data_IF_409367344055
#
_entry.id   IF_409367344055
#
_cell.length_a   1.000
_cell.length_b   1.000
_cell.length_c   1.000
_cell.angle_alpha   90.00
_cell.angle_beta   90.00
_cell.angle_gamma   90.00
#
_symmetry.space_group_name_H-M   'P 1'
#
loop_
_entity.id
_entity.type
_entity.pdbx_description
1 polymer ?
#
# COMPACT_ATOMS: atom_id res chain seq x y z
N UNK A 1 15.78 -12.66 -6.70
CA UNK A 1 14.34 -12.60 -6.32
C UNK A 1 13.64 -11.40 -7.23
N UNK A 2 12.79 -12.22 -8.04
CA UNK A 2 12.29 -10.27 -9.32
C UNK A 2 11.53 -9.45 -8.35
N UNK A 3 11.92 -8.10 -9.74
CA UNK A 3 11.53 -6.74 -8.74
C UNK A 3 9.89 -6.76 -8.87
N UNK A 4 9.23 -7.48 -10.46
CA UNK A 4 8.34 -7.27 -10.78
C UNK A 4 7.45 -8.70 -10.88
N UNK A 5 6.28 -8.70 -10.86
CA UNK A 5 5.61 -9.86 -11.03
C UNK A 5 5.04 -9.79 -12.69
N UNK A 6 5.85 -10.55 -13.68
CA UNK A 6 5.30 -10.20 -15.44
C UNK A 6 4.36 -11.05 -15.85
N UNK A 7 4.50 -11.90 -14.94
CA UNK A 7 2.78 -12.95 -15.78
C UNK A 7 1.65 -12.76 -15.34
N UNK A 8 1.44 -11.27 -14.82
CA UNK A 8 0.23 -10.98 -14.29
C UNK A 8 -0.88 -10.52 -15.19
N UNK A 9 -1.88 -10.30 -15.41
CA UNK A 9 -2.55 -9.55 -16.51
C UNK A 9 -3.05 -8.47 -16.13
N UNK A 10 -2.03 -7.60 -14.94
CA UNK A 10 -1.41 -5.95 -14.61
C UNK A 10 0.01 -6.53 -14.08
N UNK A 11 0.77 -6.44 -14.65
CA UNK A 11 2.03 -6.62 -14.13
C UNK A 11 2.14 -5.26 -12.67
N UNK A 12 2.86 -6.11 -11.39
CA UNK A 12 3.17 -5.07 -10.25
C UNK A 12 4.38 -5.44 -9.78
N UNK A 13 4.84 -4.25 -9.03
CA UNK A 13 5.85 -4.41 -8.16
C UNK A 13 6.20 -5.54 -7.06
N UNK A 14 7.20 -6.22 -6.62
CA UNK A 14 7.09 -6.83 -5.52
C UNK A 14 6.97 -6.10 -4.66
N UNK A 15 6.72 -6.70 -2.99
CA UNK A 15 6.94 -5.67 -2.11
C UNK A 15 8.10 -5.08 -1.55
N UNK A 16 9.35 -6.01 -1.62
CA UNK A 16 10.35 -5.46 -1.85
C UNK A 16 11.30 -4.62 -2.69
N UNK A 17 10.60 -4.56 -4.04
CA UNK A 17 10.99 -3.72 -5.05
C UNK A 17 10.62 -2.12 -4.69
N UNK A 18 8.71 -2.36 -4.42
CA UNK A 18 8.36 -0.72 -3.87
C UNK A 18 8.54 -0.55 -2.73
N UNK A 19 9.61 -1.24 -1.86
CA UNK A 19 10.45 -0.56 -0.49
C UNK A 19 11.28 -0.05 -0.86
N UNK A 20 12.34 -0.92 -1.99
CA UNK A 20 13.58 -0.33 -2.34
C UNK A 20 13.82 0.90 -3.34
N UNK A 21 12.39 1.11 -3.87
CA UNK A 21 12.87 2.34 -4.86
C UNK A 21 11.62 3.13 -4.37
N UNK A 22 10.52 2.88 -3.57
CA UNK A 22 9.15 3.76 -3.07
C UNK A 22 9.71 5.54 -2.39
N UNK A 23 10.83 4.92 -2.46
CA UNK A 23 11.51 6.53 -1.35
C UNK A 23 11.25 7.90 -2.63
N UNK A 24 11.86 7.31 -4.24
CA UNK A 24 12.15 8.33 -5.31
C UNK A 24 10.31 8.22 -6.00
N UNK A 25 9.40 7.08 -5.63
CA UNK A 25 8.30 7.60 -6.35
C UNK A 25 7.54 8.89 -5.93
N UNK A 26 6.96 9.18 -7.07
CA UNK A 26 6.17 10.59 -6.47
C UNK A 26 4.58 10.62 -7.74
N UNK A 27 4.29 9.53 -8.21
CA UNK A 27 3.27 9.41 -8.86
C UNK A 27 2.61 8.24 -8.28
N UNK A 28 1.39 7.59 -7.88
CA UNK A 28 0.34 6.47 -7.78
C UNK A 28 0.64 6.09 -6.83
N UNK A 29 1.13 7.17 -5.49
CA UNK A 29 1.46 6.99 -4.06
C UNK A 29 0.38 7.22 -3.14
N UNK A 30 0.30 6.29 -2.40
CA UNK A 30 -0.54 7.04 -1.47
C UNK A 30 -0.28 6.83 -0.09
N UNK A 31 -0.41 8.02 0.65
CA UNK A 31 0.23 8.49 1.89
C UNK A 31 -1.07 7.57 3.26
N UNK A 32 -0.61 6.78 4.49
CA UNK A 32 -1.27 6.36 5.12
C UNK A 32 -1.17 7.31 6.56
N UNK A 33 -1.64 7.39 7.45
CA UNK A 33 -1.68 7.65 8.80
C UNK A 33 -1.66 6.39 9.56
N UNK A 34 -1.28 6.51 10.68
CA UNK A 34 -1.17 5.48 11.62
C UNK A 34 -1.96 4.51 11.62
N UNK A 35 -3.24 4.37 11.56
CA UNK A 35 -4.45 3.49 11.49
C UNK A 35 -4.27 2.77 10.65
N UNK A 36 -3.98 3.43 9.42
CA UNK A 36 -4.59 3.20 7.87
C UNK A 36 -2.75 1.75 7.85
N UNK A 37 -1.93 2.42 8.49
CA UNK A 37 -0.54 1.65 8.32
C UNK A 37 -1.02 0.41 9.03
N UNK A 38 -1.68 -0.22 10.35
CA UNK A 38 -1.28 -0.71 11.15
C UNK A 38 -2.44 -1.74 10.19
N UNK A 39 -3.11 -0.87 9.65
CA UNK A 39 -4.46 -1.80 8.88
C UNK A 39 -3.66 -2.79 7.65
N UNK A 40 -3.16 -1.36 6.47
CA UNK A 40 -2.17 -2.42 5.57
C UNK A 40 -1.42 -3.26 6.10
N UNK A 41 -0.42 -3.23 7.29
CA UNK A 41 0.66 -4.12 7.79
C UNK A 41 -0.21 -5.55 8.19
N UNK A 42 -1.15 -5.41 8.94
CA UNK A 42 -2.07 -6.60 8.78
C UNK A 42 -2.77 -6.92 7.94
N UNK A 43 -2.65 -6.88 6.41
CA UNK A 43 -3.08 -6.84 5.34
C UNK A 43 -4.69 -7.05 4.85
N UNK A 44 -5.30 -5.68 5.58
CA UNK A 44 -6.49 -5.19 5.65
C UNK A 44 -6.68 -4.36 4.70
N UNK A 45 -8.22 -4.48 4.52
CA UNK A 45 -8.53 -3.34 3.16
C UNK A 45 -8.85 -2.03 3.86
N UNK A 46 -8.55 -0.92 3.43
CA UNK A 46 -8.26 0.63 4.38
C UNK A 46 -9.30 1.57 3.17
N UNK A 47 -10.08 2.29 3.71
CA UNK A 47 -10.39 3.00 3.21
C UNK A 47 -10.12 4.41 3.29
N UNK A 48 -9.78 5.11 1.89
CA UNK A 48 -9.09 6.17 1.63
C UNK A 48 -10.35 7.51 1.17
N UNK A 49 -9.81 8.42 1.70
CA UNK A 49 -10.52 9.51 0.82
C UNK A 49 -9.77 10.15 -0.27
N UNK A 50 -10.89 10.49 -0.77
CA UNK A 50 -10.32 10.94 -2.27
C UNK A 50 -9.23 11.99 -2.77
N UNK A 51 -9.67 12.74 -1.70
CA UNK A 51 -8.46 13.93 -1.19
C UNK A 51 -6.90 13.76 -1.15
N UNK A 52 -6.75 12.14 -0.42
CA UNK A 52 -5.68 11.67 -0.40
C UNK A 52 -4.52 11.09 -1.72
N UNK A 53 -5.50 10.81 -2.98
CA UNK A 53 -5.41 10.20 -4.06
C UNK A 53 -4.84 10.87 -5.03
N UNK A 54 -3.66 11.54 -4.55
CA UNK A 54 -3.03 12.80 -5.81
C UNK A 54 -2.34 12.40 -6.84
N UNK A 55 -2.94 12.47 -7.80
CA UNK A 55 -2.02 11.18 -9.17
C UNK A 55 -2.29 9.61 -9.30
N UNK A 56 -4.09 9.43 -8.51
CA UNK A 56 -4.55 8.80 -8.44
C UNK A 56 -5.80 8.73 -8.98
N UNK A 57 -5.71 8.27 -10.48
CA UNK A 57 -7.54 9.11 -11.43
C UNK A 57 -8.01 7.60 -11.13
N UNK A 58 -7.56 6.50 -11.13
CA UNK A 58 -8.16 5.44 -11.61
C UNK A 58 -7.58 4.17 -10.88
N UNK A 59 -7.86 2.61 -10.68
CA UNK A 59 -8.28 1.43 -10.56
C UNK A 59 -6.66 0.88 -10.60
N UNK A 60 -5.47 0.69 -9.69
CA UNK A 60 -4.20 0.71 -9.96
C UNK A 60 -3.53 -0.04 -8.59
N UNK A 61 -2.28 -0.17 -9.06
CA UNK A 61 -1.11 -0.19 -8.08
C UNK A 61 -0.34 0.76 -7.88
N UNK A 62 -0.37 0.89 -6.68
CA UNK A 62 -0.04 2.00 -5.87
C UNK A 62 1.12 1.23 -4.74
N UNK A 63 2.11 2.55 -4.61
CA UNK A 63 3.14 2.64 -3.95
C UNK A 63 1.96 3.44 -2.36
N UNK A 64 2.51 2.30 -1.42
CA UNK A 64 1.99 3.10 -0.09
C UNK A 64 3.40 3.18 0.90
N UNK A 65 3.24 4.62 1.41
CA UNK A 65 3.80 5.00 2.69
C UNK A 65 3.33 5.41 3.73
N UNK A 66 4.38 5.38 4.46
CA UNK A 66 4.33 6.01 6.15
C UNK A 66 4.91 7.56 6.30
N UNK A 67 4.82 8.81 6.31
CA UNK A 67 5.31 9.84 6.13
C UNK A 67 6.17 9.77 4.72
N UNK A 68 7.85 9.57 4.76
CA UNK A 68 8.69 9.44 3.53
C UNK A 68 8.80 7.75 3.52
N UNK A 69 8.33 6.84 4.30
CA UNK A 69 8.84 5.08 4.43
C UNK A 69 8.16 4.63 3.28
N UNK A 70 8.59 4.04 2.44
CA UNK A 70 7.74 3.04 1.96
C UNK A 70 7.28 1.80 2.45
N UNK A 71 6.36 1.39 2.73
CA UNK A 71 5.92 0.13 3.09
C UNK A 71 5.87 -0.94 1.92
N UNK A 72 5.25 -0.82 0.78
CA UNK A 72 5.00 -1.84 -0.19
C UNK A 72 4.26 -1.09 -1.32
N UNK A 73 3.24 -2.25 -1.65
CA UNK A 73 2.32 -2.05 -2.89
C UNK A 73 1.04 -2.43 -2.11
N UNK A 74 -0.52 -1.83 -2.89
CA UNK A 74 -1.39 -1.88 -2.88
C UNK A 74 -2.38 -2.00 -3.84
N UNK A 75 -3.51 -2.67 -4.42
CA UNK A 75 -4.43 -1.95 -5.32
C UNK A 75 -5.51 -1.61 -4.78
N UNK A 76 -5.48 0.11 -5.46
CA UNK A 76 -6.58 0.92 -5.30
C UNK A 76 -7.42 0.37 -6.00
N UNK A 77 -8.83 0.26 -5.66
CA UNK A 77 -9.70 0.30 -6.18
C UNK A 77 -10.91 0.94 -5.71
N UNK A 78 -12.15 1.40 -6.80
CA UNK A 78 -13.86 2.18 -6.35
C UNK A 78 -14.47 1.10 -6.34
N UNK A 79 -15.31 1.16 -4.46
CA UNK A 79 -15.76 -0.03 -4.34
C UNK A 79 -17.94 0.88 -3.78
N UNK A 80 -18.55 0.64 -4.19
CA UNK A 80 -19.53 1.69 -3.65
C UNK A 80 -19.81 3.35 -3.16
N UNK A 81 -18.94 3.51 -4.71
CA UNK A 81 -18.09 5.02 -4.90
C UNK A 81 -17.43 5.16 -3.81
N UNK A 82 -17.17 4.51 -2.77
CA UNK A 82 -15.50 4.66 -2.58
C UNK A 82 -14.26 4.01 -2.64
N UNK A 83 -13.41 4.73 -2.32
CA UNK A 83 -12.00 4.53 -2.68
C UNK A 83 -11.80 3.29 -1.60
N UNK A 84 -11.23 2.00 -1.80
CA UNK A 84 -10.39 1.25 -1.14
C UNK A 84 -9.31 0.32 -2.03
N UNK A 85 -8.33 0.69 -0.69
CA UNK A 85 -6.46 -0.08 -0.46
C UNK A 85 -6.88 -1.23 0.05
N UNK A 86 -6.38 -2.30 -1.06
CA UNK A 86 -6.26 -3.47 -0.55
C UNK A 86 -4.86 -3.67 -0.54
N UNK A 87 -4.24 -4.11 0.50
CA UNK A 87 -3.98 -4.68 0.87
C UNK A 87 -2.34 -5.69 -0.14
N UNK A 88 -1.57 -5.37 -0.61
CA UNK A 88 -0.75 -6.78 -1.46
C UNK A 88 0.63 -7.05 -0.01
N UNK A 89 0.75 -6.80 1.14
CA UNK A 89 1.96 -7.18 1.93
C UNK A 89 2.09 -9.16 2.07
N UNK A 90 3.12 -9.14 1.89
CA UNK A 90 3.20 -10.19 1.96
C UNK A 90 3.03 -11.13 3.30
N UNK A 91 2.16 -12.54 3.57
CA UNK A 91 1.56 -13.01 4.26
C UNK A 91 2.43 -13.23 5.55
N UNK A 92 3.82 -14.04 4.92
CA UNK A 92 4.97 -14.04 5.85
C UNK A 92 5.25 -12.89 6.59
N UNK A 93 5.06 -12.01 6.09
CA UNK A 93 5.82 -10.18 6.63
C UNK A 93 4.85 -9.62 7.62
N UNK A 94 3.43 -9.91 7.72
CA UNK A 94 2.79 -9.27 8.62
C UNK A 94 2.62 -9.45 9.81
N UNK A 95 1.97 -8.11 10.65
CA UNK A 95 2.35 -8.17 12.08
C UNK A 95 1.01 -8.80 12.44
N UNK A 96 1.48 -9.78 13.69
CA UNK A 96 0.91 -10.27 14.43
C UNK A 96 -0.56 -9.74 14.64
N UNK A 97 -1.80 -10.54 14.73
CA UNK A 97 -2.82 -9.94 15.43
C UNK A 97 -2.83 -9.14 16.13
N UNK A 98 -3.57 -7.89 16.65
CA UNK A 98 -3.21 -7.18 18.11
C UNK A 98 -2.17 -6.42 18.39
N UNK A 99 -1.66 -6.77 17.59
CA UNK A 99 0.08 -5.41 17.68
C UNK A 99 -0.02 -4.18 16.67
N UNK A 100 0.40 -3.42 16.83
CA UNK A 100 0.87 -2.23 16.04
C UNK A 100 2.67 -2.02 15.72
N UNK A 101 2.47 -1.47 14.25
CA UNK A 101 3.79 -1.10 14.21
C UNK A 101 4.67 0.31 14.71
N UNK A 102 3.56 0.82 15.42
CA UNK A 102 4.28 2.19 16.65
C UNK A 102 3.92 1.65 17.90
N UNK A 103 5.02 2.30 18.55
CA UNK A 103 5.06 2.34 19.99
C UNK A 103 3.98 3.48 20.57
N UNK A 104 3.25 2.38 21.68
CA UNK A 104 2.75 3.97 22.52
C UNK A 104 3.19 5.02 22.95
N UNK A 105 2.78 6.69 22.16
CA UNK A 105 2.99 7.63 22.73
C UNK A 105 3.12 7.90 24.55
#
# INVERSE_FOLDING_TARGET
MPLVHPNMKHPKLTTAAAMFFGRRACRHVVHLDRPQTDAYLHGQVTAVASSRLQACDDRGYVIVKHEQIPLGVALLRRQNGTWRLESAYPKAWRLPTGTSAFKPA
#
